data_IF_830909253040
#
_entry.id   IF_830909253040
#
_cell.length_a   1.000
_cell.length_b   1.000
_cell.length_c   1.000
_cell.angle_alpha   90.00
_cell.angle_beta   90.00
_cell.angle_gamma   90.00
#
_symmetry.space_group_name_H-M   'P 1'
#
loop_
_entity.id
_entity.type
_entity.pdbx_description
1 polymer ?
#
# COMPACT_ATOMS: atom_id res chain seq x y z
N UNK A 1 -1.66 -63.91 -42.76
CA UNK A 1 -1.53 -62.59 -42.10
C UNK A 1 -0.75 -61.36 -41.97
N UNK A 2 -0.08 -61.46 -43.56
CA UNK A 2 0.39 -59.90 -43.60
C UNK A 2 -0.09 -58.95 -44.26
N UNK A 3 -1.29 -59.40 -45.09
CA UNK A 3 -1.97 -58.31 -45.49
C UNK A 3 -3.01 -57.88 -45.33
N UNK A 4 -3.38 -58.46 -43.47
CA UNK A 4 -4.22 -57.43 -42.69
C UNK A 4 -4.02 -56.27 -42.23
N UNK A 5 -2.69 -56.97 -41.95
CA UNK A 5 -1.71 -55.52 -41.18
C UNK A 5 -1.60 -54.35 -41.94
N UNK A 6 -1.63 -54.35 -43.36
CA UNK A 6 -1.71 -53.59 -44.25
C UNK A 6 -2.32 -52.93 -44.52
N UNK A 7 -3.87 -53.31 -44.22
CA UNK A 7 -4.99 -52.84 -44.46
C UNK A 7 -5.29 -52.05 -43.15
N UNK A 8 -5.15 -52.70 -41.85
CA UNK A 8 -5.17 -51.87 -40.83
C UNK A 8 -4.24 -50.53 -40.81
N UNK A 9 -3.32 -50.75 -41.18
CA UNK A 9 -2.13 -49.02 -41.13
C UNK A 9 -2.70 -48.41 -42.23
N UNK A 10 -3.14 -48.69 -43.18
CA UNK A 10 -3.98 -47.72 -44.04
C UNK A 10 -4.97 -47.40 -43.44
N UNK A 11 -5.81 -47.78 -42.81
CA UNK A 11 -6.81 -47.08 -42.45
C UNK A 11 -6.95 -46.25 -41.41
N UNK A 12 -5.95 -46.74 -40.51
CA UNK A 12 -5.20 -45.65 -39.52
C UNK A 12 -4.90 -44.62 -39.65
N UNK A 13 -4.04 -44.56 -41.04
CA UNK A 13 -2.93 -43.60 -41.64
C UNK A 13 -4.64 -42.42 -41.97
N UNK A 14 -5.76 -43.03 -42.76
CA UNK A 14 -6.84 -42.59 -43.47
C UNK A 14 -7.73 -41.58 -42.33
N UNK A 15 -7.30 -42.27 -41.25
CA UNK A 15 -8.19 -41.83 -40.17
C UNK A 15 -7.69 -40.59 -39.36
N UNK A 16 -6.55 -40.66 -39.35
CA UNK A 16 -5.14 -39.63 -38.87
C UNK A 16 -5.35 -38.52 -39.54
N UNK A 17 -5.31 -38.78 -41.50
CA UNK A 17 -5.20 -37.93 -42.30
C UNK A 17 -6.55 -36.86 -42.44
N UNK A 18 -7.60 -37.64 -41.92
CA UNK A 18 -9.13 -36.94 -41.91
C UNK A 18 -9.35 -36.06 -40.43
N UNK A 19 -8.72 -35.88 -39.58
CA UNK A 19 -8.53 -35.88 -38.06
C UNK A 19 -7.97 -34.00 -37.82
N UNK A 20 -6.62 -34.06 -39.21
CA UNK A 20 -6.19 -32.97 -39.27
C UNK A 20 -7.18 -31.74 -40.31
N UNK A 21 -8.23 -31.59 -39.65
CA UNK A 21 -8.38 -30.65 -39.79
C UNK A 21 -7.95 -29.62 -38.83
N UNK A 22 -6.54 -28.52 -39.44
CA UNK A 22 -6.22 -27.64 -39.22
C UNK A 22 -7.45 -26.74 -38.84
N UNK A 23 -8.09 -26.65 -37.72
CA UNK A 23 -9.30 -25.91 -37.50
C UNK A 23 -8.48 -24.46 -37.22
N UNK A 24 -8.69 -24.13 -38.13
CA UNK A 24 -8.29 -22.04 -38.09
C UNK A 24 -9.22 -21.66 -37.34
N UNK A 25 -9.15 -21.53 -36.17
CA UNK A 25 -9.70 -20.94 -35.09
C UNK A 25 -9.28 -19.23 -35.46
N UNK A 26 -10.20 -19.08 -36.25
CA UNK A 26 -10.40 -17.46 -36.72
C UNK A 26 -11.02 -16.72 -35.31
N UNK A 27 -9.98 -16.38 -34.93
CA UNK A 27 -10.20 -15.64 -33.48
C UNK A 27 -11.00 -14.30 -33.99
N UNK A 28 -11.78 -14.22 -33.99
CA UNK A 28 -12.75 -13.08 -33.95
C UNK A 28 -12.71 -12.39 -32.70
N UNK A 29 -11.62 -11.19 -32.54
CA UNK A 29 -11.55 -10.66 -31.82
C UNK A 29 -12.58 -9.35 -31.64
N UNK A 30 -13.44 -9.00 -31.21
CA UNK A 30 -14.59 -8.08 -31.53
C UNK A 30 -13.51 -6.66 -30.96
N UNK A 31 -13.69 -5.63 -32.15
CA UNK A 31 -13.54 -4.19 -32.25
C UNK A 31 -13.93 -3.32 -31.94
N UNK A 32 -13.91 -2.09 -31.41
CA UNK A 32 -15.16 -0.91 -30.97
C UNK A 32 -15.08 -0.10 -32.29
N UNK A 33 -14.14 -0.52 -33.27
CA UNK A 33 -14.85 0.55 -34.89
C UNK A 33 -15.25 1.15 -35.06
N UNK A 34 -13.67 2.41 -34.26
CA UNK A 34 -13.77 4.01 -33.97
C UNK A 34 -12.59 4.01 -35.26
N UNK A 35 -12.73 5.05 -35.77
CA UNK A 35 -11.43 5.32 -36.58
C UNK A 35 -11.10 6.80 -35.55
N UNK A 36 -10.06 7.60 -35.39
CA UNK A 36 -9.71 8.39 -34.47
C UNK A 36 -9.08 9.34 -35.96
N UNK A 37 -9.62 10.53 -35.36
CA UNK A 37 -9.61 12.10 -36.12
C UNK A 37 -8.17 13.04 -35.72
N UNK A 38 -8.51 13.69 -35.21
CA UNK A 38 -7.27 14.89 -34.21
C UNK A 38 -7.52 14.14 -32.71
N UNK A 39 -5.60 14.26 -31.62
CA UNK A 39 -4.65 14.58 -32.86
C UNK A 39 -4.55 13.34 -33.33
N UNK A 40 -3.48 13.65 -34.58
CA UNK A 40 -3.26 12.70 -35.46
C UNK A 40 -2.21 11.96 -35.09
N UNK A 41 -1.85 10.78 -35.61
CA UNK A 41 -0.66 10.00 -35.88
C UNK A 41 0.52 11.20 -35.98
N UNK A 42 0.98 10.68 -34.50
CA UNK A 42 2.76 11.19 -34.31
C UNK A 42 2.82 13.02 -34.18
N UNK A 43 1.13 13.49 -33.68
CA UNK A 43 1.53 15.33 -33.09
C UNK A 43 1.88 15.34 -31.96
N UNK A 44 2.11 16.69 -31.93
CA UNK A 44 3.36 17.16 -30.95
C UNK A 44 1.78 17.94 -30.23
N UNK A 45 1.61 17.93 -28.89
CA UNK A 45 0.78 18.51 -27.79
C UNK A 45 1.72 19.24 -27.05
N UNK A 46 1.94 20.92 -26.92
CA UNK A 46 3.41 21.31 -26.51
C UNK A 46 2.21 22.19 -25.28
N UNK A 47 2.05 22.08 -23.84
CA UNK A 47 1.48 22.63 -23.17
C UNK A 47 2.19 23.85 -22.27
N UNK A 48 3.57 24.01 -22.60
CA UNK A 48 3.88 25.55 -22.37
C UNK A 48 3.62 26.60 -23.47
N UNK A 49 2.78 25.98 -24.59
CA UNK A 49 2.38 27.32 -25.41
C UNK A 49 0.89 28.09 -25.21
N UNK A 50 1.51 29.16 -24.27
CA UNK A 50 0.57 30.11 -23.79
C UNK A 50 -0.82 30.43 -24.93
N UNK A 51 -1.07 30.29 -25.98
CA UNK A 51 -1.49 30.64 -26.58
C UNK A 51 -2.57 29.47 -26.99
N UNK A 52 -2.48 28.06 -26.31
CA UNK A 52 -3.24 27.02 -26.63
C UNK A 52 -4.00 26.84 -25.12
N UNK A 53 -5.16 27.00 -25.12
CA UNK A 53 -5.83 26.83 -24.03
C UNK A 53 -6.69 25.48 -23.42
N UNK A 54 -6.70 24.96 -24.62
CA UNK A 54 -7.07 23.43 -25.20
C UNK A 54 -6.62 22.27 -25.99
N UNK A 55 -6.86 21.25 -25.82
CA UNK A 55 -6.94 20.29 -27.21
C UNK A 55 -7.85 19.65 -27.40
N UNK A 56 -8.42 19.78 -28.46
CA UNK A 56 -9.17 18.76 -28.63
C UNK A 56 -9.16 17.15 -29.53
N UNK A 57 -9.63 16.32 -28.80
CA UNK A 57 -10.09 14.74 -29.26
C UNK A 57 -10.83 14.51 -30.46
N UNK A 58 -10.51 14.03 -30.98
CA UNK A 58 -11.99 13.06 -32.37
C UNK A 58 -12.25 12.31 -32.73
N UNK A 59 -13.05 11.94 -33.47
CA UNK A 59 -13.13 10.42 -33.99
C UNK A 59 -14.75 10.15 -34.55
N UNK A 60 -14.61 9.51 -35.56
CA UNK A 60 -16.14 9.06 -36.24
C UNK A 60 -17.16 8.85 -36.00
N UNK A 61 -17.41 8.32 -34.86
CA UNK A 61 -18.65 7.23 -34.47
C UNK A 61 -18.87 7.06 -33.36
N UNK A 62 -20.37 7.52 -32.91
CA UNK A 62 -20.85 7.05 -31.76
C UNK A 62 -20.78 5.66 -31.45
N UNK A 63 -19.96 5.11 -30.61
CA UNK A 63 -20.43 3.84 -29.63
C UNK A 63 -21.81 3.56 -29.39
N UNK A 64 -22.52 2.24 -29.25
CA UNK A 64 -23.92 2.35 -28.23
C UNK A 64 -22.88 1.98 -26.91
N UNK A 65 -23.74 2.91 -26.14
CA UNK A 65 -23.68 2.88 -24.38
C UNK A 65 -22.88 4.46 -24.56
N UNK A 66 -22.26 4.86 -25.63
CA UNK A 66 -21.48 6.14 -25.35
C UNK A 66 -19.60 5.67 -25.60
N UNK A 67 -18.84 7.18 -25.79
CA UNK A 67 -17.63 6.51 -26.20
C UNK A 67 -16.83 7.19 -24.63
N UNK A 68 -15.49 6.37 -24.57
CA UNK A 68 -14.74 6.78 -23.82
C UNK A 68 -13.36 6.66 -24.26
N UNK A 69 -12.51 7.37 -24.12
CA UNK A 69 -11.00 8.18 -24.16
C UNK A 69 -10.20 7.72 -23.87
N UNK A 70 -9.46 6.77 -23.85
CA UNK A 70 -8.60 5.97 -23.02
C UNK A 70 -7.35 6.56 -23.85
N UNK A 71 -6.13 7.03 -22.77
CA UNK A 71 -4.64 7.00 -22.79
C UNK A 71 -4.02 6.06 -21.97
N UNK A 72 -3.06 6.04 -22.50
CA UNK A 72 -2.02 4.73 -22.02
C UNK A 72 -0.15 5.58 -22.63
N UNK A 73 0.66 5.17 -21.60
CA UNK A 73 2.12 5.38 -21.66
C UNK A 73 2.11 4.03 -22.95
N UNK A 74 1.81 2.92 -22.97
CA UNK A 74 2.01 1.62 -23.96
C UNK A 74 1.29 1.91 -25.38
N UNK A 75 2.39 1.57 -26.17
CA UNK A 75 1.16 1.12 -27.55
C UNK A 75 0.34 0.04 -27.78
N UNK A 76 0.28 -0.68 -26.39
CA UNK A 76 -0.77 -1.90 -26.56
C UNK A 76 -1.63 -1.86 -25.43
N UNK A 77 -1.93 -0.33 -25.21
CA UNK A 77 -2.89 -0.09 -23.72
C UNK A 77 -2.91 -0.98 -22.63
N UNK A 78 -1.33 -1.41 -22.25
CA UNK A 78 -0.75 -2.38 -21.37
C UNK A 78 -0.48 -1.26 -19.96
N UNK A 79 -1.01 -1.53 -18.82
CA UNK A 79 -0.81 -0.95 -17.16
C UNK A 79 -1.39 0.19 -17.06
N UNK A 80 -0.96 1.28 -16.62
CA UNK A 80 -1.63 2.86 -16.44
C UNK A 80 -2.42 3.45 -17.21
N UNK A 81 -3.46 3.29 -17.21
CA UNK A 81 -4.67 3.95 -18.60
C UNK A 81 -5.73 5.31 -17.59
N UNK A 82 -5.41 6.12 -18.56
CA UNK A 82 -6.52 7.23 -18.07
C UNK A 82 -7.54 7.45 -18.70
N UNK A 83 -8.90 7.02 -18.10
CA UNK A 83 -9.76 6.80 -18.73
C UNK A 83 -11.08 7.82 -18.64
N UNK A 84 -11.86 8.48 -20.06
CA UNK A 84 -12.77 10.06 -19.80
C UNK A 84 -13.97 9.58 -20.44
N UNK A 85 -15.26 9.53 -19.94
CA UNK A 85 -16.42 8.85 -20.30
C UNK A 85 -17.25 10.28 -20.90
N UNK A 86 -16.57 10.35 -22.19
CA UNK A 86 -17.41 11.61 -23.58
C UNK A 86 -18.94 11.27 -23.87
N UNK A 87 -19.53 10.36 -23.33
CA UNK A 87 -20.90 10.07 -23.74
C UNK A 87 -21.44 10.06 -25.13
N UNK A 88 -22.50 10.31 -25.89
CA UNK A 88 -22.84 10.47 -27.23
C UNK A 88 -21.73 11.52 -28.41
N UNK A 89 -20.58 11.99 -27.47
CA UNK A 89 -19.99 12.88 -28.65
C UNK A 89 -19.18 12.26 -29.24
N UNK A 90 -18.27 12.95 -30.12
CA UNK A 90 -17.23 12.23 -31.25
C UNK A 90 -16.63 13.54 -31.07
N UNK A 91 -16.35 14.04 -30.00
CA UNK A 91 -15.15 15.23 -30.08
C UNK A 91 -15.10 15.52 -28.26
N UNK A 92 -13.92 15.52 -27.87
CA UNK A 92 -13.44 15.90 -26.47
C UNK A 92 -12.67 17.20 -26.23
N UNK A 93 -13.17 18.32 -25.75
CA UNK A 93 -12.11 19.26 -25.49
C UNK A 93 -11.25 19.47 -23.99
N UNK A 94 -9.90 18.97 -24.21
CA UNK A 94 -9.51 18.75 -23.06
C UNK A 94 -8.65 19.96 -22.43
N UNK A 95 -8.73 20.67 -21.38
CA UNK A 95 -8.24 22.36 -21.07
C UNK A 95 -6.45 21.22 -20.73
N UNK A 96 -5.77 22.56 -21.03
CA UNK A 96 -4.43 22.50 -20.98
C UNK A 96 -3.97 21.62 -19.23
N UNK A 97 -4.46 22.13 -18.32
CA UNK A 97 -4.34 22.18 -16.88
C UNK A 97 -4.94 20.98 -17.04
N UNK A 98 -6.16 19.77 -17.38
CA UNK A 98 -6.32 18.86 -17.21
C UNK A 98 -5.79 17.38 -18.38
N UNK A 99 -5.09 18.41 -19.22
CA UNK A 99 -3.88 17.42 -20.17
C UNK A 99 -2.80 17.08 -19.28
N UNK A 100 -2.27 18.18 -18.94
CA UNK A 100 -0.78 18.15 -17.57
C UNK A 100 -1.43 16.97 -16.85
N UNK A 101 -2.42 17.03 -16.08
CA UNK A 101 -2.95 16.16 -15.08
C UNK A 101 -2.71 14.74 -15.72
N UNK A 102 -3.63 14.45 -16.42
CA UNK A 102 -4.05 12.92 -16.99
C UNK A 102 -2.68 12.48 -17.57
N UNK A 103 -1.63 13.70 -18.01
CA UNK A 103 -0.03 13.24 -18.54
C UNK A 103 0.74 12.84 -17.70
N UNK A 104 0.59 13.70 -16.29
CA UNK A 104 1.49 13.21 -15.61
C UNK A 104 1.53 12.11 -14.26
N UNK A 105 -0.16 11.55 -14.79
CA UNK A 105 -0.60 10.29 -14.25
C UNK A 105 0.31 8.99 -14.77
N UNK A 106 0.37 9.48 -16.09
CA UNK A 106 0.99 8.66 -17.14
C UNK A 106 2.31 8.25 -17.20
N UNK A 107 3.06 9.10 -16.30
CA UNK A 107 3.96 8.94 -16.12
C UNK A 107 5.08 10.23 -16.70
N UNK A 108 4.63 10.93 -17.32
CA UNK A 108 5.42 12.17 -18.31
C UNK A 108 6.08 13.32 -17.28
N UNK A 109 6.81 13.52 -16.67
CA UNK A 109 7.83 14.03 -15.92
C UNK A 109 7.11 16.02 -16.22
N UNK A 110 6.87 16.90 -15.32
CA UNK A 110 7.01 17.61 -15.57
C UNK A 110 8.07 18.56 -16.18
N UNK A 111 7.87 19.82 -17.10
CA UNK A 111 8.57 20.41 -18.64
C UNK A 111 9.39 19.08 -19.04
N UNK A 112 9.10 17.83 -18.82
CA UNK A 112 9.55 16.61 -19.61
C UNK A 112 8.60 16.56 -20.86
N UNK A 113 9.14 15.74 -22.10
CA UNK A 113 8.61 15.03 -23.21
C UNK A 113 8.23 13.60 -23.16
N UNK A 114 6.92 13.06 -23.37
CA UNK A 114 6.84 11.70 -23.61
C UNK A 114 6.04 11.45 -24.64
N UNK A 115 5.87 10.22 -24.60
CA UNK A 115 4.73 9.48 -25.92
C UNK A 115 3.49 8.71 -24.88
N UNK A 116 2.65 9.15 -25.80
CA UNK A 116 1.02 8.70 -24.92
C UNK A 116 0.07 8.42 -26.36
N UNK A 117 -0.27 6.94 -25.95
CA UNK A 117 -1.14 6.86 -27.03
C UNK A 117 -1.93 6.67 -26.63
N UNK A 118 -3.42 7.21 -27.63
CA UNK A 118 -4.76 7.13 -27.34
C UNK A 118 -5.51 6.69 -27.98
N UNK A 119 -6.56 5.87 -27.89
CA UNK A 119 -8.18 5.57 -28.63
C UNK A 119 -9.46 5.89 -27.91
N UNK A 120 -10.28 5.45 -28.79
CA UNK A 120 -11.48 5.87 -28.42
C UNK A 120 -12.34 4.17 -28.15
N UNK A 121 -13.05 3.93 -27.41
CA UNK A 121 -13.45 2.61 -27.01
C UNK A 121 -15.11 2.87 -26.53
N UNK A 122 -15.67 2.06 -26.92
CA UNK A 122 -17.46 2.03 -26.22
C UNK A 122 -17.33 1.94 -24.30
N UNK A 123 -17.97 3.01 -23.61
CA UNK A 123 -18.07 2.96 -22.43
C UNK A 123 -18.21 1.74 -21.48
N UNK A 124 -19.29 0.77 -22.42
CA UNK A 124 -19.94 -0.54 -21.38
C UNK A 124 -19.36 -1.43 -21.71
N UNK A 125 -18.04 -1.58 -22.92
CA UNK A 125 -16.84 -2.67 -23.45
C UNK A 125 -15.73 -2.52 -23.40
N UNK A 126 -15.28 -1.81 -22.46
CA UNK A 126 -13.78 -1.35 -22.22
C UNK A 126 -12.53 -2.69 -22.92
N UNK A 127 -13.26 -3.85 -22.45
CA UNK A 127 -12.47 -4.97 -23.01
C UNK A 127 -11.84 -5.46 -24.56
N UNK A 128 -13.25 -4.51 -25.56
CA UNK A 128 -12.87 -4.93 -27.25
C UNK A 128 -11.61 -4.01 -27.24
N UNK A 129 -10.97 -4.92 -28.61
CA UNK A 129 -9.98 -4.41 -29.12
C UNK A 129 -10.17 -2.42 -29.47
N UNK A 130 -9.24 -2.04 -29.74
CA UNK A 130 -9.24 -0.81 -30.07
C UNK A 130 -9.15 -1.18 -31.79
N UNK A 131 -9.82 -0.19 -32.78
CA UNK A 131 -9.73 -0.42 -33.86
C UNK A 131 -7.96 0.49 -34.40
N UNK A 132 -8.12 1.67 -33.64
CA UNK A 132 -6.98 2.59 -34.02
C UNK A 132 -6.71 2.67 -32.53
N UNK A 133 -5.22 2.87 -32.73
CA UNK A 133 -4.61 3.77 -31.79
C UNK A 133 -3.59 4.48 -32.23
N UNK A 134 -3.92 5.86 -32.04
CA UNK A 134 -2.73 6.90 -32.38
C UNK A 134 -1.71 7.22 -31.28
N UNK A 135 -0.78 7.82 -31.40
CA UNK A 135 0.39 8.25 -30.80
C UNK A 135 0.50 9.30 -30.90
N UNK A 136 0.78 10.74 -29.56
CA UNK A 136 1.28 11.77 -29.78
C UNK A 136 2.28 12.11 -28.81
N UNK A 137 3.21 12.63 -29.09
CA UNK A 137 4.23 13.96 -28.39
C UNK A 137 3.58 14.70 -27.51
N UNK A 138 3.93 14.80 -26.02
CA UNK A 138 3.37 15.61 -25.07
C UNK A 138 4.50 16.41 -24.42
N UNK A 139 4.35 17.68 -24.67
CA UNK A 139 5.63 18.77 -23.82
C UNK A 139 5.03 18.62 -22.64
N UNK A 140 5.71 18.52 -21.13
CA UNK A 140 4.33 19.03 -20.15
C UNK A 140 4.91 20.07 -20.03
N UNK A 141 4.07 20.64 -19.14
CA UNK A 141 4.24 22.31 -18.46
C UNK A 141 5.39 22.32 -17.27
N UNK A 142 6.38 23.55 -18.15
CA UNK A 142 7.45 24.00 -17.03
C UNK A 142 7.21 24.02 -15.79
N UNK A 143 7.63 23.16 -15.33
CA UNK A 143 8.19 23.33 -13.29
C UNK A 143 8.98 24.30 -13.06
N UNK A 144 8.07 24.77 -11.61
CA UNK A 144 9.21 25.95 -11.12
C UNK A 144 9.77 24.56 -9.64
N UNK A 145 9.21 23.75 -9.45
CA UNK A 145 9.30 22.68 -8.20
C UNK A 145 10.71 21.99 -9.10
N UNK A 146 11.71 22.11 -7.53
CA UNK A 146 13.16 21.33 -7.93
C UNK A 146 13.38 20.52 -7.60
N UNK A 147 13.05 19.94 -6.37
CA UNK A 147 13.23 19.06 -5.44
C UNK A 147 12.12 18.47 -4.32
N UNK A 148 11.00 17.50 -4.41
CA UNK A 148 11.80 15.97 -4.73
C UNK A 148 11.53 16.32 -6.83
N UNK A 149 12.09 15.53 -7.05
CA UNK A 149 12.02 15.84 -8.81
C UNK A 149 10.69 15.20 -9.07
N UNK A 150 9.78 15.30 -10.21
CA UNK A 150 8.51 14.79 -10.31
C UNK A 150 9.12 13.71 -10.48
N UNK A 151 7.78 12.82 -10.10
CA UNK A 151 7.59 11.72 -9.97
C UNK A 151 8.83 10.81 -9.19
N UNK A 152 9.64 11.74 -8.25
CA UNK A 152 10.20 10.71 -6.94
C UNK A 152 9.19 9.64 -6.42
N UNK A 153 10.13 8.80 -5.73
CA UNK A 153 9.80 8.10 -4.73
C UNK A 153 10.18 8.45 -2.99
N UNK A 154 9.66 8.35 -2.24
CA UNK A 154 9.92 8.24 -0.80
C UNK A 154 9.19 7.50 -0.33
N UNK A 155 10.21 6.51 0.37
CA UNK A 155 9.51 5.36 1.27
C UNK A 155 10.37 5.98 2.97
N UNK A 156 9.82 5.96 3.20
CA UNK A 156 9.87 6.46 5.25
C UNK A 156 10.39 5.55 6.08
N UNK A 157 11.13 5.38 6.65
CA UNK A 157 11.75 4.58 7.39
C UNK A 157 11.25 5.29 9.03
N UNK A 158 10.87 4.14 9.60
CA UNK A 158 9.94 4.53 11.11
C UNK A 158 11.47 4.31 12.31
N UNK A 159 12.51 3.76 11.61
CA UNK A 159 14.34 3.61 12.16
C UNK A 159 14.66 5.59 12.00
N UNK A 160 14.49 6.32 11.25
CA UNK A 160 14.99 7.28 11.02
C UNK A 160 14.39 8.38 11.07
N UNK A 161 13.18 8.63 12.11
CA UNK A 161 12.04 9.58 11.86
C UNK A 161 12.96 10.87 11.45
N UNK A 162 13.74 11.41 12.07
CA UNK A 162 14.45 12.54 11.93
C UNK A 162 14.91 12.81 10.92
N UNK A 163 15.15 12.10 10.12
CA UNK A 163 16.09 12.46 8.92
C UNK A 163 14.96 13.13 8.34
N UNK A 164 15.58 14.11 7.15
CA UNK A 164 14.63 15.07 6.83
C UNK A 164 14.62 14.75 5.30
N UNK A 165 13.54 14.90 4.68
CA UNK A 165 13.02 15.18 2.85
C UNK A 165 13.06 17.09 2.75
N UNK A 166 14.31 17.00 1.85
CA UNK A 166 14.05 18.70 1.03
C UNK A 166 12.59 18.65 0.24
N UNK A 167 12.28 20.03 0.33
CA UNK A 167 11.17 20.59 -0.45
C UNK A 167 11.91 21.61 -0.93
N UNK A 168 12.12 21.88 -2.55
CA UNK A 168 12.30 23.41 -3.13
C UNK A 168 11.92 24.05 -4.56
N UNK A 169 11.78 24.94 -4.79
CA UNK A 169 11.29 24.99 -5.86
C UNK A 169 11.76 26.62 -5.93
N UNK A 170 11.88 27.13 -7.39
CA UNK A 170 12.66 28.56 -7.97
C UNK A 170 11.81 29.69 -7.27
N UNK A 171 12.40 30.38 -6.78
CA UNK A 171 12.09 31.57 -6.40
C UNK A 171 12.91 32.85 -7.24
N UNK A 172 13.40 32.88 -8.50
CA UNK A 172 14.21 33.70 -9.30
C UNK A 172 13.13 35.06 -9.68
N UNK A 173 13.21 36.18 -9.18
CA UNK A 173 11.89 37.10 -9.57
C UNK A 173 10.94 37.57 -8.49
N UNK A 174 10.87 36.74 -7.25
CA UNK A 174 10.02 36.65 -5.90
C UNK A 174 10.64 37.65 -5.38
N UNK A 175 10.16 38.35 -4.64
CA UNK A 175 10.43 39.57 -3.63
C UNK A 175 10.79 38.81 -2.34
N UNK A 176 11.84 39.09 -2.03
CA UNK A 176 12.83 38.86 -0.91
C UNK A 176 12.09 38.17 1.00
N UNK A 177 10.70 39.15 0.61
CA UNK A 177 10.05 39.04 1.97
C UNK A 177 8.82 37.95 1.81
N UNK A 178 9.00 37.46 0.35
CA UNK A 178 7.71 36.57 0.09
C UNK A 178 7.24 35.43 1.18
N UNK A 179 6.86 35.15 1.81
CA UNK A 179 6.53 34.12 2.68
C UNK A 179 5.63 32.83 2.09
N UNK A 180 5.85 31.54 2.16
CA UNK A 180 5.47 30.10 1.51
C UNK A 180 4.94 29.63 2.51
N UNK A 181 3.95 28.78 1.74
CA UNK A 181 3.45 27.31 2.40
C UNK A 181 3.91 26.30 1.43
N UNK A 182 3.79 25.13 2.03
CA UNK A 182 4.21 24.09 1.80
C UNK A 182 2.99 23.12 1.51
N UNK A 183 2.34 22.32 -0.16
CA UNK A 183 0.85 22.33 -0.21
C UNK A 183 1.20 20.22 -0.21
N UNK A 184 0.35 19.51 0.13
CA UNK A 184 -0.01 18.41 -0.16
C UNK A 184 -1.36 18.09 -0.57
N UNK A 185 -1.66 17.27 -1.92
CA UNK A 185 -2.76 16.47 -1.62
C UNK A 185 -3.22 15.53 -2.79
N UNK A 186 -4.28 15.27 -2.82
CA UNK A 186 -5.08 13.70 -3.67
C UNK A 186 -5.10 13.71 -5.35
N UNK A 187 -5.07 15.31 -5.69
CA UNK A 187 -5.14 15.61 -7.16
C UNK A 187 -4.00 16.60 -6.98
N UNK A 188 -3.45 16.49 -8.51
CA UNK A 188 -2.67 17.13 -9.40
C UNK A 188 -3.05 18.69 -8.86
N UNK A 189 -4.35 19.18 -9.30
CA UNK A 189 -5.14 20.14 -9.47
C UNK A 189 -5.01 21.00 -8.02
N UNK A 190 -4.86 20.33 -6.92
CA UNK A 190 -5.22 20.81 -5.76
C UNK A 190 -6.35 21.27 -5.12
N UNK A 191 -7.34 20.76 -5.64
CA UNK A 191 -8.93 21.06 -5.31
C UNK A 191 -9.79 20.64 -4.23
N UNK A 192 -9.11 19.77 -3.48
CA UNK A 192 -9.90 19.35 -2.21
C UNK A 192 -8.89 18.54 -1.93
N UNK A 193 -8.59 18.40 -0.34
CA UNK A 193 -8.11 17.29 0.88
C UNK A 193 -6.69 18.16 0.31
N UNK A 194 -6.36 19.59 0.66
CA UNK A 194 -4.96 19.65 0.64
C UNK A 194 -4.36 19.87 2.40
N UNK A 195 -3.30 19.65 2.77
CA UNK A 195 -2.04 19.96 3.97
C UNK A 195 -1.67 20.84 3.56
N UNK A 196 -1.16 21.69 4.58
CA UNK A 196 -0.24 22.71 4.07
C UNK A 196 0.63 22.92 5.34
N UNK A 197 2.09 23.16 5.56
CA UNK A 197 2.93 23.84 6.17
C UNK A 197 3.69 24.99 6.11
N UNK A 198 3.95 25.69 7.17
CA UNK A 198 5.20 27.06 6.66
C UNK A 198 6.36 26.78 6.33
N UNK A 199 6.92 27.52 5.61
CA UNK A 199 7.86 27.22 4.78
C UNK A 199 8.73 28.32 4.50
N UNK A 200 8.71 29.11 5.23
CA UNK A 200 9.34 30.69 5.37
C UNK A 200 9.31 31.32 4.10
N UNK A 201 10.51 31.67 3.46
CA UNK A 201 10.85 32.79 2.72
C UNK A 201 11.90 32.32 1.55
N UNK A 202 12.41 31.08 1.76
CA UNK A 202 13.62 31.32 1.22
C UNK A 202 13.81 30.15 0.05
N UNK A 203 12.31 29.60 -0.27
CA UNK A 203 12.30 29.03 -1.81
C UNK A 203 12.36 26.92 -1.08
N UNK A 204 12.82 26.92 0.32
CA UNK A 204 13.10 25.67 0.52
C UNK A 204 12.23 25.16 1.94
N UNK A 205 12.12 23.65 2.01
CA UNK A 205 11.78 23.16 3.22
C UNK A 205 11.90 22.14 3.56
N UNK A 206 13.01 21.59 4.76
CA UNK A 206 12.86 20.35 5.13
C UNK A 206 12.04 20.06 5.73
N UNK A 207 11.27 18.67 5.97
CA UNK A 207 10.26 18.09 6.62
C UNK A 207 11.15 16.81 7.21
N UNK A 208 11.18 16.57 8.51
CA UNK A 208 11.56 15.46 8.92
C UNK A 208 10.64 14.20 8.21
N UNK A 209 11.24 13.01 8.31
CA UNK A 209 10.56 11.91 8.31
C UNK A 209 9.15 11.96 8.94
N UNK A 210 8.83 12.18 9.78
CA UNK A 210 8.01 12.08 11.28
C UNK A 210 6.67 12.87 10.58
N UNK A 211 7.04 14.56 10.46
CA UNK A 211 6.83 15.55 10.29
C UNK A 211 6.08 15.37 9.06
N UNK A 212 6.88 14.46 7.76
CA UNK A 212 5.93 14.47 6.34
C UNK A 212 4.90 13.13 6.64
N UNK A 213 5.19 12.23 7.46
CA UNK A 213 4.20 11.13 7.99
C UNK A 213 2.48 11.34 8.53
N UNK A 214 3.04 12.58 9.52
CA UNK A 214 2.07 13.12 10.28
C UNK A 214 1.15 14.08 9.12
N UNK A 215 2.12 14.85 8.24
CA UNK A 215 0.83 15.57 7.59
C UNK A 215 0.42 14.78 6.34
N UNK A 216 0.80 13.77 5.91
CA UNK A 216 -0.19 13.07 4.69
C UNK A 216 -0.76 12.20 5.32
N UNK A 217 -0.91 11.67 6.61
CA UNK A 217 -1.65 10.96 7.09
C UNK A 217 -3.06 11.46 7.62
N UNK A 218 -3.28 13.09 7.37
CA UNK A 218 -4.46 13.68 7.21
C UNK A 218 -5.43 13.64 5.85
N UNK A 219 -4.63 13.01 5.11
CA UNK A 219 -4.81 12.99 3.68
C UNK A 219 -5.88 11.43 3.33
N UNK A 220 -6.56 11.08 2.30
CA UNK A 220 -7.25 9.91 2.60
C UNK A 220 -6.68 8.86 1.66
N UNK A 221 -4.97 8.38 2.54
CA UNK A 221 -4.24 7.61 1.92
C UNK A 221 -4.55 6.10 2.31
N UNK A 222 -3.90 5.21 1.37
CA UNK A 222 -4.15 3.79 1.96
C UNK A 222 -2.79 4.13 2.94
N UNK A 223 -3.37 3.51 3.53
CA UNK A 223 -2.11 3.20 4.59
C UNK A 223 -1.28 1.97 4.64
N UNK A 224 0.26 1.76 4.57
CA UNK A 224 0.63 0.85 4.06
C UNK A 224 1.32 0.39 3.14
N UNK A 225 0.41 1.15 2.35
CA UNK A 225 0.61 0.92 0.61
C UNK A 225 1.19 2.29 -0.23
N UNK A 226 1.85 2.20 -1.17
CA UNK A 226 2.19 2.97 -2.25
C UNK A 226 1.03 3.92 -2.19
N UNK A 227 1.18 5.17 -2.51
CA UNK A 227 0.02 6.24 -2.43
C UNK A 227 0.55 7.08 -3.51
N UNK A 228 -0.19 7.87 -4.54
CA UNK A 228 0.31 9.26 -5.38
C UNK A 228 -0.13 10.31 -4.60
N UNK A 229 1.02 11.62 -4.12
CA UNK A 229 0.91 12.46 -3.19
C UNK A 229 1.47 13.40 -4.79
N UNK A 230 0.55 14.95 -4.90
CA UNK A 230 1.02 15.87 -5.39
C UNK A 230 1.17 16.91 -4.42
N UNK A 231 2.87 17.59 -4.87
CA UNK A 231 2.82 18.54 -3.91
C UNK A 231 3.10 19.66 -4.09
N UNK A 232 2.80 21.18 -4.37
CA UNK A 232 3.28 22.14 -4.71
C UNK A 232 3.76 23.53 -3.85
N UNK A 233 4.20 24.36 -3.46
CA UNK A 233 4.49 25.72 -2.57
C UNK A 233 3.05 26.47 -3.03
N UNK A 234 2.97 27.64 -2.37
CA UNK A 234 2.34 28.66 -2.38
C UNK A 234 2.61 29.75 -1.40
N UNK A 235 2.19 30.79 -2.10
CA UNK A 235 2.53 32.70 -1.70
C UNK A 235 1.90 32.24 -0.57
N UNK A 236 1.95 32.74 0.58
CA UNK A 236 1.19 33.01 1.76
C UNK A 236 -0.03 34.85 1.38
N UNK A 237 0.53 35.44 0.52
CA UNK A 237 0.12 37.05 0.48
C UNK A 237 -0.91 36.95 -0.64
N UNK A 238 -1.16 35.95 -0.81
CA UNK A 238 -2.43 35.77 -2.19
C UNK A 238 -2.89 34.16 -2.52
N UNK A 239 -1.98 33.08 -1.74
CA UNK A 239 -2.42 32.01 -2.17
C UNK A 239 -1.98 31.32 -3.36
N UNK A 240 -1.38 32.13 -4.21
CA UNK A 240 -1.08 31.70 -5.88
C UNK A 240 0.08 30.38 -5.65
N UNK A 241 -0.37 29.18 -6.56
CA UNK A 241 0.68 28.33 -6.24
C UNK A 241 2.31 28.99 -7.26
N UNK A 242 3.15 28.77 -6.80
CA UNK A 242 4.39 28.94 -7.16
C UNK A 242 4.83 28.02 -8.77
N UNK A 243 4.09 26.61 -9.01
CA UNK A 243 4.12 26.23 -10.09
C UNK A 243 2.99 26.01 -10.74
N UNK A 244 2.57 26.17 -11.75
CA UNK A 244 1.48 26.10 -12.52
C UNK A 244 1.00 24.18 -12.40
N UNK A 245 1.88 23.58 -12.30
CA UNK A 245 1.45 21.95 -12.34
C UNK A 245 2.66 21.69 -10.65
N UNK A 246 1.96 21.03 -9.96
CA UNK A 246 2.27 19.98 -9.20
C UNK A 246 3.15 19.02 -9.23
N UNK A 247 4.01 18.85 -8.76
CA UNK A 247 4.93 17.28 -9.19
C UNK A 247 4.29 16.04 -7.98
N UNK A 248 4.63 14.73 -8.75
CA UNK A 248 4.42 13.79 -8.43
C UNK A 248 5.55 13.39 -7.23
N UNK A 249 4.73 12.73 -5.99
CA UNK A 249 5.89 11.92 -5.15
C UNK A 249 4.80 10.96 -4.65
N UNK A 250 5.48 9.63 -5.05
CA UNK A 250 5.43 8.42 -5.15
C UNK A 250 5.27 8.29 -3.37
N UNK A 251 4.60 7.94 -2.79
CA UNK A 251 4.85 8.14 -1.18
C UNK A 251 4.73 6.62 -0.63
N UNK A 252 5.40 5.94 0.24
CA UNK A 252 4.73 4.95 0.93
C UNK A 252 5.65 5.55 2.81
N UNK A 253 4.80 5.66 3.52
CA UNK A 253 4.39 5.68 4.70
C UNK A 253 5.17 5.03 5.83
N UNK A 254 5.68 5.41 6.64
CA UNK A 254 6.35 4.50 7.62
C UNK A 254 5.42 3.61 8.11
N UNK A 255 6.68 2.40 8.45
CA UNK A 255 5.44 1.31 9.21
C UNK A 255 5.13 1.40 10.75
N UNK A 256 4.20 2.16 10.57
CA UNK A 256 4.01 2.17 12.35
C UNK A 256 2.22 2.33 11.82
N UNK A 257 1.90 2.12 13.41
CA UNK A 257 0.54 2.31 13.79
C UNK A 257 0.36 3.23 14.88
N UNK A 258 -0.18 4.18 14.44
CA UNK A 258 -0.24 5.33 16.27
C UNK A 258 -1.42 5.39 16.23
N UNK A 259 -1.19 4.90 17.99
CA UNK A 259 -3.07 4.13 18.46
C UNK A 259 -3.36 5.36 19.42
N UNK A 260 -4.83 6.32 18.80
CA UNK A 260 -4.90 6.85 19.99
C UNK A 260 -6.41 6.62 20.56
N UNK A 261 -6.21 6.83 21.61
CA UNK A 261 -7.50 5.97 22.76
C UNK A 261 -7.75 7.05 23.48
N UNK A 262 -8.83 8.20 23.39
CA UNK A 262 -8.77 9.19 23.98
C UNK A 262 -7.61 10.41 24.36
N UNK A 263 -6.89 10.61 25.08
CA UNK A 263 -5.60 11.22 25.89
C UNK A 263 -4.50 10.25 25.70
N UNK A 264 -4.27 9.08 25.27
CA UNK A 264 -3.76 8.19 25.60
C UNK A 264 -3.12 7.93 23.93
N UNK A 265 -1.58 8.47 23.57
CA UNK A 265 -1.03 8.25 22.27
C UNK A 265 -0.27 6.95 22.21
N UNK A 266 0.00 6.09 21.78
CA UNK A 266 1.34 5.16 21.56
C UNK A 266 1.05 4.72 19.87
N UNK A 267 2.51 4.79 20.22
CA UNK A 267 3.37 4.64 18.19
C UNK A 267 3.95 2.78 18.61
N UNK A 268 3.09 1.83 17.32
CA UNK A 268 3.65 0.29 17.26
C UNK A 268 4.52 0.50 16.30
N UNK A 269 5.19 -0.37 15.91
CA UNK A 269 5.83 -1.03 14.93
C UNK A 269 5.19 -2.08 14.32
N UNK A 270 5.02 -1.91 12.45
CA UNK A 270 4.08 -2.69 11.89
C UNK A 270 5.45 -3.60 10.80
N UNK A 271 4.68 -4.68 10.47
CA UNK A 271 5.12 -5.24 9.93
C UNK A 271 4.35 -6.21 8.57
N UNK A 272 4.95 -5.50 7.07
CA UNK A 272 4.41 -5.71 5.63
C UNK A 272 4.96 -7.54 5.49
N UNK A 273 4.24 -8.36 5.73
CA UNK A 273 4.59 -9.78 5.24
C UNK A 273 3.57 -10.08 3.63
N UNK A 274 4.29 -10.61 3.22
CA UNK A 274 4.18 -11.43 2.00
C UNK A 274 4.24 -12.81 1.56
N UNK A 275 2.84 -13.10 1.37
CA UNK A 275 2.52 -14.63 1.80
C UNK A 275 2.93 -15.08 0.46
N UNK A 276 3.42 -16.63 0.18
CA UNK A 276 3.40 -17.29 -0.94
C UNK A 276 2.34 -16.96 -2.22
N UNK A 277 0.81 -16.57 -1.63
CA UNK A 277 0.19 -16.30 -3.03
C UNK A 277 0.21 -15.11 -3.16
N UNK A 278 1.03 -14.31 -2.96
CA UNK A 278 1.45 -13.05 -3.04
C UNK A 278 0.50 -12.23 -2.19
N UNK A 279 -0.48 -12.23 -1.53
CA UNK A 279 -0.95 -11.50 -0.52
C UNK A 279 -0.12 -10.54 0.62
N UNK A 280 -0.23 -9.91 0.67
CA UNK A 280 0.56 -8.61 1.28
C UNK A 280 -0.12 -8.28 2.96
N UNK A 281 0.08 -8.96 3.73
CA UNK A 281 -1.07 -8.98 5.07
C UNK A 281 0.12 -8.38 6.27
N UNK A 282 -0.53 -7.16 6.86
CA UNK A 282 0.10 -6.41 7.50
C UNK A 282 0.03 -6.47 9.64
N UNK A 283 0.95 -6.69 9.85
CA UNK A 283 0.61 -7.05 11.34
C UNK A 283 1.70 -6.09 12.43
N UNK A 284 0.49 -5.82 13.68
CA UNK A 284 1.56 -5.19 14.42
C UNK A 284 2.98 -6.14 14.98
N UNK A 285 3.65 -4.85 15.10
CA UNK A 285 5.40 -5.71 15.02
C UNK A 285 5.76 -5.72 16.68
N UNK A 286 4.72 -5.19 17.25
CA UNK A 286 5.21 -4.58 18.52
C UNK A 286 3.75 -5.81 19.68
N UNK A 287 3.87 -5.92 21.03
CA UNK A 287 3.18 -6.07 21.53
C UNK A 287 2.33 -4.90 22.38
N UNK A 288 0.95 -4.71 22.36
CA UNK A 288 -0.42 -3.76 22.81
C UNK A 288 0.30 -3.27 24.27
N UNK A 289 0.65 -2.34 24.06
CA UNK A 289 1.21 -1.78 25.62
C UNK A 289 -0.15 -0.52 26.19
N UNK A 290 -1.66 -0.70 25.45
CA UNK A 290 -2.92 0.40 26.03
C UNK A 290 -2.96 -0.04 27.21
N UNK A 291 -3.54 1.13 28.05
CA UNK A 291 -4.42 1.02 28.91
C UNK A 291 -5.96 1.56 28.79
N UNK A 292 -6.18 1.67 27.63
CA UNK A 292 -7.72 2.57 27.25
C UNK A 292 -8.16 1.78 26.68
N UNK A 293 -9.56 1.54 26.11
CA UNK A 293 -10.08 0.89 24.70
C UNK A 293 -10.31 2.50 24.03
N UNK A 294 -10.71 1.65 22.85
CA UNK A 294 -10.73 2.36 21.69
C UNK A 294 -11.50 3.87 21.65
N UNK A 295 -13.09 3.74 22.79
CA UNK A 295 -13.24 4.60 23.02
C UNK A 295 -12.71 5.71 24.14
N UNK A 296 -11.42 5.78 24.88
CA UNK A 296 -10.90 6.23 25.70
C UNK A 296 -11.10 6.02 26.97
N UNK A 297 -12.05 4.89 27.07
CA UNK A 297 -12.08 4.52 28.24
C UNK A 297 -10.98 3.82 28.74
N UNK A 298 -11.07 3.59 30.43
CA UNK A 298 -9.76 2.88 31.00
C UNK A 298 -10.30 1.41 30.96
N UNK A 299 -9.27 0.96 30.93
CA UNK A 299 -8.89 -0.86 30.89
C UNK A 299 -8.65 -1.01 32.31
N UNK A 300 -9.43 -2.24 33.00
CA UNK A 300 -9.59 -2.11 34.41
C UNK A 300 -8.71 -2.96 34.83
N UNK A 301 -7.40 -2.23 35.32
CA UNK A 301 -6.44 -3.43 36.68
C UNK A 301 -7.07 -4.23 37.69
N UNK A 302 -7.81 -3.59 38.40
CA UNK A 302 -8.49 -4.13 39.46
C UNK A 302 -9.67 -4.61 38.92
N UNK A 303 -9.82 -5.11 37.28
CA UNK A 303 -11.05 -6.18 37.15
C UNK A 303 -10.13 -7.58 36.43
N UNK A 304 -8.84 -7.51 36.51
CA UNK A 304 -7.90 -8.20 35.80
C UNK A 304 -8.48 -8.14 34.19
N UNK A 305 -8.75 -6.84 33.74
CA UNK A 305 -9.40 -7.07 32.33
C UNK A 305 -7.76 -6.64 31.73
N UNK A 306 -6.49 -6.45 32.26
CA UNK A 306 -5.44 -6.52 31.80
C UNK A 306 -4.52 -6.19 33.12
N UNK A 307 -2.99 -7.02 32.86
CA UNK A 307 -2.12 -7.27 33.85
C UNK A 307 -0.76 -6.42 33.38
N UNK A 308 0.41 -6.39 33.52
CA UNK A 308 1.47 -5.17 33.10
C UNK A 308 2.42 -6.33 33.14
N UNK A 309 3.53 -5.99 32.46
CA UNK A 309 4.76 -7.34 32.74
C UNK A 309 5.11 -7.30 33.76
N UNK A 310 6.29 -8.42 34.18
CA UNK A 310 6.78 -8.73 35.17
C UNK A 310 7.57 -7.52 35.87
N UNK A 311 7.65 -6.90 36.38
CA UNK A 311 8.79 -6.11 37.14
C UNK A 311 10.02 -6.47 37.68
N UNK A 312 10.39 -8.10 37.60
CA UNK A 312 11.79 -8.12 37.88
C UNK A 312 12.96 -8.78 36.35
N UNK A 313 12.23 -8.32 35.01
CA UNK A 313 12.68 -8.32 34.32
C UNK A 313 13.30 -6.55 33.66
N UNK A 314 14.26 -6.59 33.08
CA UNK A 314 14.21 -5.22 32.58
C UNK A 314 13.92 -4.34 32.12
N UNK A 315 13.65 -2.78 32.05
CA UNK A 315 12.43 -1.95 31.20
C UNK A 315 12.47 -2.33 29.85
N UNK A 316 13.74 -2.83 29.14
CA UNK A 316 13.50 -3.12 27.62
C UNK A 316 12.57 -4.64 27.58
N UNK A 317 12.69 -4.94 28.62
CA UNK A 317 11.83 -6.65 27.97
C UNK A 317 10.28 -6.42 28.41
N UNK A 318 10.19 -5.29 29.64
CA UNK A 318 9.06 -5.08 29.82
C UNK A 318 8.17 -4.52 28.69
N UNK A 319 8.68 -3.42 28.06
CA UNK A 319 8.60 -3.02 26.67
C UNK A 319 8.35 -3.84 25.86
N UNK A 320 9.19 -4.86 25.13
CA UNK A 320 8.92 -5.52 24.25
C UNK A 320 7.56 -6.41 24.95
N UNK A 321 7.64 -6.67 25.83
CA UNK A 321 6.33 -7.79 26.20
C UNK A 321 5.35 -7.40 26.19
N UNK A 322 5.09 -5.73 26.32
CA UNK A 322 3.78 -5.31 26.68
C UNK A 322 2.84 -5.52 27.59
N UNK A 323 1.38 -5.31 27.36
CA UNK A 323 0.95 -5.47 28.58
C UNK A 323 0.19 -7.03 28.11
N UNK A 324 -0.72 -7.54 29.10
CA UNK A 324 -1.45 -8.83 28.89
C UNK A 324 -2.64 -8.85 28.84
N UNK A 325 -3.78 -9.16 28.02
CA UNK A 325 -5.48 -8.28 27.85
C UNK A 325 -5.99 -9.82 28.75
N UNK A 326 -7.09 -9.55 28.99
CA UNK A 326 -8.12 -10.46 29.17
C UNK A 326 -9.08 -11.21 28.11
N UNK A 327 -8.76 -12.81 27.76
CA UNK A 327 -9.60 -13.01 27.09
C UNK A 327 -11.39 -12.32 27.10
N UNK A 328 -12.11 -12.02 27.99
CA UNK A 328 -12.67 -11.77 28.18
C UNK A 328 -12.89 -9.88 26.99
N UNK A 329 -11.73 -9.30 27.29
CA UNK A 329 -12.00 -8.06 26.24
C UNK A 329 -11.66 -7.95 25.00
N UNK A 330 -11.08 -9.36 24.72
CA UNK A 330 -10.60 -9.38 23.19
C UNK A 330 -10.97 -8.56 21.93
N UNK A 331 -12.61 -8.45 21.96
CA UNK A 331 -13.42 -7.67 20.99
C UNK A 331 -13.29 -6.38 21.15
N UNK A 332 -13.13 -5.93 22.29
CA UNK A 332 -13.11 -4.41 23.16
C UNK A 332 -11.87 -3.76 22.85
N UNK A 333 -11.13 -4.69 22.42
CA UNK A 333 -9.54 -3.47 22.53
C UNK A 333 -8.89 -3.33 21.26
N UNK A 334 -9.85 -3.54 20.26
CA UNK A 334 -9.64 -3.82 18.92
C UNK A 334 -9.81 -2.35 18.48
N UNK A 335 -8.47 -1.65 17.58
CA UNK A 335 -8.95 -0.08 17.54
C UNK A 335 -9.46 -0.41 15.71
N UNK A 336 -10.19 0.84 15.40
CA UNK A 336 -10.53 0.14 14.12
C UNK A 336 -9.38 0.20 12.97
N UNK A 337 -9.88 -0.39 11.78
CA UNK A 337 -9.46 -0.92 10.58
C UNK A 337 -8.24 -1.76 10.93
N UNK A 338 -8.08 -2.86 12.17
CA UNK A 338 -7.68 -3.75 12.55
C UNK A 338 -8.93 -4.56 13.02
N UNK A 339 -8.13 -6.16 13.07
CA UNK A 339 -8.68 -6.91 14.12
C UNK A 339 -7.82 -7.87 14.77
N UNK A 340 -8.60 -8.84 15.75
CA UNK A 340 -7.64 -9.37 16.87
C UNK A 340 -7.36 -10.75 15.47
N UNK A 341 -5.90 -11.58 15.63
CA UNK A 341 -6.03 -12.50 14.73
C UNK A 341 -7.11 -13.72 15.70
N UNK A 342 -7.14 -14.61 14.17
CA UNK A 342 -8.24 -15.82 14.37
C UNK A 342 -6.54 -16.86 15.20
N UNK A 343 -6.69 -18.39 15.36
CA UNK A 343 -5.81 -19.24 15.71
C UNK A 343 -5.92 -19.73 14.47
N UNK A 344 -6.34 -19.60 13.32
CA UNK A 344 -5.88 -20.23 11.80
C UNK A 344 -4.75 -18.74 11.45
N UNK A 345 -4.98 -17.75 11.65
CA UNK A 345 -4.37 -16.58 11.29
C UNK A 345 -2.96 -16.52 11.65
N UNK A 346 -2.86 -17.16 12.70
CA UNK A 346 -1.50 -17.73 13.52
C UNK A 346 -1.12 -19.30 12.66
N UNK A 347 -1.54 -19.83 12.90
CA UNK A 347 -1.15 -20.94 12.16
C UNK A 347 -1.09 -20.97 10.55
N UNK A 348 -1.33 -19.93 9.61
CA UNK A 348 -0.88 -19.10 8.34
C UNK A 348 0.57 -18.48 8.56
N UNK A 349 0.27 -17.79 9.74
CA UNK A 349 1.78 -17.18 9.59
C UNK A 349 2.95 -17.63 9.62
N UNK A 350 2.55 -18.63 10.72
CA UNK A 350 3.66 -19.92 10.92
C UNK A 350 4.03 -20.46 9.48
N UNK A 351 2.69 -21.03 9.13
CA UNK A 351 3.14 -22.05 7.68
C UNK A 351 3.76 -21.68 6.42
N UNK A 352 3.15 -19.96 6.30
CA UNK A 352 3.96 -19.15 5.38
C UNK A 352 5.90 -18.89 5.88
N UNK A 353 5.55 -18.47 7.07
CA UNK A 353 6.64 -18.20 7.49
C UNK A 353 8.03 -19.28 7.09
N UNK A 354 7.87 -21.08 7.28
CA UNK A 354 7.94 -22.03 7.33
C UNK A 354 8.56 -22.04 5.34
N UNK A 355 8.11 -21.81 4.25
CA UNK A 355 8.30 -21.62 3.04
C UNK A 355 9.17 -20.72 2.55
N UNK A 356 9.81 -19.96 3.82
CA UNK A 356 10.99 -19.45 3.48
C UNK A 356 12.73 -20.32 4.30
N UNK A 357 12.04 -21.50 4.95
CA UNK A 357 13.31 -22.28 5.18
C UNK A 357 13.13 -22.78 6.50
N UNK A 358 12.58 -21.17 7.71
CA UNK A 358 12.86 -21.46 8.76
C UNK A 358 11.74 -20.57 9.79
N UNK A 359 11.29 -21.21 11.02
CA UNK A 359 10.47 -19.92 11.32
C UNK A 359 10.40 -18.80 12.15
N UNK A 360 12.23 -18.95 12.24
CA UNK A 360 13.41 -18.22 12.74
C UNK A 360 12.50 -16.27 12.35
N UNK A 361 12.33 -16.35 11.15
CA UNK A 361 12.01 -15.09 10.44
C UNK A 361 11.24 -14.42 11.27
N UNK A 362 10.34 -15.35 12.25
CA UNK A 362 9.34 -14.33 12.64
C UNK A 362 10.27 -14.30 14.35
N UNK A 363 10.94 -14.64 14.90
CA UNK A 363 11.21 -14.70 16.38
C UNK A 363 12.14 -13.44 16.31
N UNK A 364 12.19 -12.49 17.33
CA UNK A 364 13.16 -11.02 17.73
C UNK A 364 14.44 -12.08 17.77
N UNK A 365 15.27 -10.97 17.60
CA UNK A 365 16.85 -11.16 17.66
C UNK A 365 17.13 -11.62 18.65
N UNK A 366 17.00 -10.38 19.89
CA UNK A 366 17.23 -10.38 20.90
C UNK A 366 16.47 -10.93 22.50
N UNK A 367 15.56 -11.10 22.32
CA UNK A 367 14.39 -11.61 23.01
C UNK A 367 14.43 -13.14 23.38
N UNK A 368 14.66 -13.41 22.27
CA UNK A 368 14.50 -15.15 22.09
C UNK A 368 15.90 -15.74 22.69
N UNK A 369 16.27 -17.21 23.07
CA UNK A 369 16.80 -17.58 24.29
C UNK A 369 17.55 -18.79 22.83
N UNK A 370 18.37 -18.44 22.03
CA UNK A 370 18.91 -18.70 20.75
C UNK A 370 20.24 -19.70 21.55
N UNK A 371 20.05 -20.60 21.42
CA UNK A 371 20.79 -22.20 21.60
C UNK A 371 22.26 -22.10 21.19
N UNK A 372 22.21 -21.20 20.14
CA UNK A 372 23.63 -20.88 19.83
C UNK A 372 23.57 -19.29 18.86
N UNK A 373 24.64 -19.03 18.30
CA UNK A 373 24.44 -17.78 17.65
C UNK A 373 23.00 -17.26 16.66
N UNK A 374 22.29 -16.30 16.73
CA UNK A 374 21.18 -15.76 16.47
C UNK A 374 21.23 -16.18 14.92
N UNK A 375 20.46 -16.61 14.47
CA UNK A 375 20.37 -17.23 13.00
C UNK A 375 20.03 -15.77 12.42
N UNK A 376 21.55 -15.62 10.80
CA UNK A 376 20.91 -14.62 10.05
C UNK A 376 19.43 -13.95 9.46
N UNK A 377 19.00 -15.13 9.41
CA UNK A 377 17.04 -15.07 9.14
C UNK A 377 16.48 -14.44 9.99
N UNK A 378 16.84 -14.76 11.22
CA UNK A 378 16.30 -13.96 12.58
C UNK A 378 15.37 -12.49 12.34
N UNK A 379 14.14 -13.03 12.75
CA UNK A 379 13.54 -11.28 12.28
C UNK A 379 13.61 -11.09 11.03
N UNK A 380 13.67 -12.02 9.81
CA UNK A 380 14.00 -11.03 8.97
C UNK A 380 12.35 -10.88 8.37
N UNK A 381 11.19 -11.00 8.60
CA UNK A 381 9.95 -10.17 8.33
C UNK A 381 9.46 -8.94 9.04
N UNK A 382 10.31 -8.82 10.08
CA UNK A 382 10.15 -7.72 11.19
C UNK A 382 8.85 -8.04 12.22
N UNK A 383 8.35 -9.11 12.35
CA UNK A 383 7.22 -9.78 12.80
C UNK A 383 7.67 -9.24 14.40
N UNK A 384 8.82 -10.01 14.63
CA UNK A 384 9.72 -9.83 15.93
C UNK A 384 8.59 -10.21 17.10
N UNK A 385 8.06 -11.51 16.94
CA UNK A 385 7.47 -12.49 18.16
C UNK A 385 8.42 -12.42 18.95
N UNK A 386 7.98 -12.10 20.57
CA UNK A 386 8.71 -11.91 21.88
C UNK A 386 7.72 -13.08 23.09
N UNK A 387 8.82 -13.81 23.67
CA UNK A 387 8.66 -14.87 24.49
C UNK A 387 8.17 -14.34 25.76
N UNK A 388 7.11 -13.93 25.87
CA UNK A 388 6.25 -12.99 26.92
C UNK A 388 5.84 -13.61 28.10
N UNK A 389 5.06 -14.65 27.97
CA UNK A 389 4.37 -15.78 29.30
C UNK A 389 3.06 -15.54 29.06
N UNK A 390 2.66 -15.91 29.96
CA UNK A 390 0.74 -15.51 30.02
C UNK A 390 0.02 -15.30 31.39
N UNK A 391 -1.19 -14.84 31.45
CA UNK A 391 -1.83 -15.06 33.13
C UNK A 391 -2.61 -16.33 32.76
N UNK A 392 -2.50 -17.42 33.77
CA UNK A 392 -3.39 -18.22 33.51
C UNK A 392 -5.14 -18.26 34.42
N UNK A 393 -5.06 -17.56 35.01
CA UNK A 393 -6.67 -17.24 35.44
C UNK A 393 -6.93 -16.09 35.66
N UNK A 394 -7.80 -15.70 35.94
CA UNK A 394 -8.95 -13.84 35.79
C UNK A 394 -8.68 -13.61 37.29
N UNK A 395 -8.25 -12.45 37.90
CA UNK A 395 -7.84 -11.92 38.95
C UNK A 395 -7.49 -10.64 38.91
N UNK A 396 -7.77 -9.29 39.31
CA UNK A 396 -6.55 -8.61 39.58
C UNK A 396 -5.46 -8.65 40.13
N UNK A 397 -4.89 -10.03 40.82
CA UNK A 397 -3.67 -10.14 41.57
C UNK A 397 -3.22 -11.48 40.79
N UNK A 398 -3.12 -12.03 39.39
CA UNK A 398 -2.87 -12.87 39.24
C UNK A 398 -1.53 -12.54 38.52
N UNK A 399 -0.75 -13.42 38.00
CA UNK A 399 0.71 -13.31 37.80
C UNK A 399 1.15 -13.33 36.70
N UNK A 400 1.55 -12.72 35.62
CA UNK A 400 2.36 -13.88 34.26
C UNK A 400 3.07 -14.76 34.57
N UNK A 401 2.67 -15.85 34.09
CA UNK A 401 3.70 -16.97 34.08
C UNK A 401 4.47 -17.16 33.00
N UNK A 402 5.12 -18.14 33.23
CA UNK A 402 6.11 -19.44 31.89
C UNK A 402 6.69 -18.18 31.24
N UNK A 403 7.18 -16.90 32.04
CA UNK A 403 7.80 -15.67 30.64
C UNK A 403 9.71 -15.77 31.07
N UNK A 404 10.22 -15.59 30.18
CA UNK A 404 11.86 -16.00 30.47
C UNK A 404 12.39 -16.74 30.95
N UNK A 405 11.68 -18.06 30.57
CA UNK A 405 11.97 -19.72 30.95
C UNK A 405 13.18 -20.03 30.14
N UNK A 406 13.74 -21.39 30.41
CA UNK A 406 14.63 -21.86 29.34
C UNK A 406 13.88 -22.24 28.06
N UNK A 407 12.47 -22.83 28.00
CA UNK A 407 11.77 -23.08 26.69
C UNK A 407 11.34 -22.15 25.46
N UNK A 408 11.28 -20.84 26.75
CA UNK A 408 11.29 -19.03 26.05
C UNK A 408 10.01 -19.30 24.97
N UNK A 409 8.77 -19.57 25.73
CA UNK A 409 7.87 -19.51 24.59
C UNK A 409 7.13 -18.27 24.75
N UNK A 410 6.52 -18.26 23.12
CA UNK A 410 5.45 -16.89 22.43
C UNK A 410 4.06 -17.44 22.94
N UNK A 411 3.26 -16.39 23.61
CA UNK A 411 2.15 -16.62 23.93
C UNK A 411 1.37 -15.34 23.52
N UNK A 412 -0.14 -15.50 22.93
CA UNK A 412 -0.44 -14.27 22.17
C UNK A 412 -1.93 -14.87 22.01
N UNK A 413 -2.71 -13.51 22.43
CA UNK A 413 -4.64 -13.23 22.66
C UNK A 413 -5.02 -13.73 21.39
N UNK A 414 -5.82 -14.69 21.22
CA UNK A 414 -6.86 -14.88 19.87
C UNK A 414 -8.63 -14.77 20.18
N UNK A 415 -8.98 -14.25 18.94
CA UNK A 415 -10.25 -13.90 18.78
C UNK A 415 -11.29 -15.24 19.15
N UNK A 416 -10.92 -16.51 18.44
CA UNK A 416 -11.62 -18.02 18.21
C UNK A 416 -11.42 -19.03 18.72
N UNK A 417 -10.52 -18.40 20.37
CA UNK A 417 -10.62 -19.73 21.38
C UNK A 417 -11.22 -19.34 22.54
N UNK A 418 -12.20 -20.32 23.54
CA UNK A 418 -12.54 -19.90 24.49
C UNK A 418 -11.63 -20.54 25.46
N UNK A 419 -11.25 -19.42 26.13
CA UNK A 419 -10.46 -20.20 27.57
C UNK A 419 -9.04 -20.82 27.61
N UNK A 420 -8.69 -20.02 25.70
CA UNK A 420 -7.31 -20.17 25.75
C UNK A 420 -6.52 -19.62 25.40
N UNK A 421 -5.06 -19.94 25.03
CA UNK A 421 -4.07 -18.36 24.18
C UNK A 421 -3.54 -20.08 23.30
N UNK A 422 -2.68 -18.23 22.51
CA UNK A 422 -1.73 -19.42 21.26
C UNK A 422 -0.68 -19.40 21.91
N UNK A 423 0.22 -20.25 21.41
CA UNK A 423 1.70 -20.73 21.87
C UNK A 423 2.07 -21.16 20.31
N UNK A 424 3.19 -20.23 20.09
CA UNK A 424 4.23 -20.40 19.23
C UNK A 424 5.65 -20.74 20.18
N UNK A 425 5.49 -22.47 20.69
CA UNK A 425 6.75 -22.72 21.31
C UNK A 425 8.07 -22.81 19.98
N UNK A 426 9.28 -22.74 20.28
CA UNK A 426 10.27 -23.11 20.04
C UNK A 426 10.24 -24.05 19.17
N UNK A 427 9.84 -25.32 20.12
CA UNK A 427 9.77 -27.02 19.40
C UNK A 427 8.51 -26.99 18.28
N UNK A 428 7.51 -26.02 18.66
CA UNK A 428 6.36 -25.99 17.48
C UNK A 428 7.24 -25.33 16.13
N UNK A 429 7.42 -24.30 16.45
CA UNK A 429 7.99 -23.74 15.20
C UNK A 429 9.14 -24.62 14.37
N UNK A 430 9.46 -25.63 15.45
CA UNK A 430 10.10 -26.12 14.29
C UNK A 430 9.89 -27.68 13.67
N UNK A 431 9.14 -27.95 14.42
CA UNK A 431 8.45 -28.78 14.27
C UNK A 431 6.77 -29.07 13.11
N UNK A 432 6.60 -27.39 12.83
CA UNK A 432 5.62 -27.11 12.41
C UNK A 432 4.18 -26.92 12.66
N UNK A 433 4.07 -26.95 14.08
CA UNK A 433 2.95 -27.05 14.92
C UNK A 433 2.77 -25.65 15.43
N UNK A 434 1.77 -25.05 15.62
CA UNK A 434 1.15 -24.20 16.46
C UNK A 434 0.18 -24.87 17.75
N UNK A 435 0.34 -24.51 19.16
CA UNK A 435 -0.29 -25.23 20.06
C UNK A 435 -1.47 -23.82 20.86
N UNK A 436 -1.95 -24.39 21.54
CA UNK A 436 -2.99 -23.27 22.21
C UNK A 436 -2.86 -23.89 24.27
N UNK A 437 -2.94 -23.40 24.78
CA UNK A 437 -3.20 -23.38 26.19
C UNK A 437 -4.11 -22.68 27.21
N UNK A 438 -5.00 -24.03 27.71
CA UNK A 438 -5.49 -23.51 28.66
C UNK A 438 -5.36 -22.27 29.19
N UNK A 439 -6.36 -21.33 28.88
CA UNK A 439 -5.96 -20.08 29.93
C UNK A 439 -7.05 -19.10 30.08
N UNK A 440 -7.87 -19.02 31.38
CA UNK A 440 -8.94 -18.26 31.70
C UNK A 440 -8.46 -16.38 31.89
N UNK A 441 -7.32 -16.82 32.06
CA UNK A 441 -6.91 -14.83 32.24
C UNK A 441 -6.47 -14.09 30.92
N UNK A 442 -5.30 -14.05 30.56
CA UNK A 442 -5.12 -13.44 29.54
C UNK A 442 -3.25 -13.56 28.97
N UNK A 443 -3.19 -12.84 28.25
CA UNK A 443 -1.92 -13.14 26.67
C UNK A 443 -1.29 -11.41 26.23
N UNK A 444 -0.37 -11.23 25.74
CA UNK A 444 -0.33 -10.43 24.96
C UNK A 444 -0.95 -10.60 23.66
N UNK A 445 -1.28 -8.97 23.11
CA UNK A 445 -2.03 -8.67 22.00
C UNK A 445 -1.47 -7.96 20.88
N UNK A 446 -1.75 -8.74 19.61
CA UNK A 446 -0.94 -8.14 17.85
C UNK A 446 -2.04 -8.07 17.07
N UNK A 447 -2.18 -7.46 16.45
CA UNK A 447 -3.61 -6.99 15.75
C UNK A 447 -2.71 -7.32 14.03
N UNK A 448 -3.97 -7.80 12.98
CA UNK A 448 -3.86 -7.57 11.76
C UNK A 448 -4.24 -6.32 11.22
N UNK A 449 -3.70 -5.81 10.15
CA UNK A 449 -4.93 -4.77 9.37
C UNK A 449 -5.63 -5.15 8.38
N UNK A 450 -6.93 -4.89 8.57
CA UNK A 450 -8.04 -4.97 7.54
C UNK A 450 -8.26 -3.75 6.92
N UNK A 451 -7.36 -2.57 6.44
CA UNK A 451 -8.20 -1.93 6.20
C UNK A 451 -9.08 -1.02 6.68
N UNK A 452 -9.22 0.69 5.99
CA UNK A 452 -10.73 1.44 6.44
C UNK A 452 -11.25 1.34 4.97
#
# INVERSE_FOLDING_TARGET
MRQFKTIILFLSVLVLSAACQKDKYELNIPEAGVRLGFPVEGATLNLNDESVTSFTFSWDKVCEGGNSLVFSSSPYLLGDTVLIHAGEANEYVMSVLDADVHFSALGVGGGKTGTIYWTVKPTDKLSVAATEIHSFTVQRIQTQLITPADQATAILNADTPEETILFSWQVEGENIDTEYQLCFGMDSGMKSDIVKVDAGNTGECSLTQQQLQDLITQLPISLFGQNTIYWNAVRKSDGTFISRTSHVLKFTGMLIFTDIRGDEKITYRVAKVKYSTGEEVVWLAENLRTTKYPDGTDISLANGDYWNAPSDISEGLQKAYGKYYSIKIVDKIVSDGWKMPTFEDYKLLLNESLQTGSADVLKHRTYWNWSESVPDNANAWGIGLVPGGYVQYVGANEKVINYNQADNNCYLLTRDLAEQVVLFSDYGMRTKEIYNVNAWGGAPARFIYIGK
#
